data_IF_766137057857
#
_entry.id   IF_766137057857
#
_cell.length_a   1.000
_cell.length_b   1.000
_cell.length_c   1.000
_cell.angle_alpha   90.00
_cell.angle_beta   90.00
_cell.angle_gamma   90.00
#
_symmetry.space_group_name_H-M   'P 1'
#
loop_
_entity.id
_entity.type
_entity.pdbx_description
1 polymer ?
#
# COMPACT_ATOMS: atom_id res chain seq x y z
N UNK A 1 11.24 16.79 6.79
CA UNK A 1 11.38 15.48 6.16
C UNK A 1 11.30 14.36 6.50
N UNK A 2 10.74 13.72 7.37
CA UNK A 2 10.59 12.24 7.76
C UNK A 2 11.56 11.26 6.78
N UNK A 3 12.62 10.63 6.67
CA UNK A 3 12.97 9.95 6.40
C UNK A 3 12.76 8.80 5.50
N UNK A 4 11.53 8.00 5.89
CA UNK A 4 10.30 7.27 5.36
C UNK A 4 9.91 8.22 3.84
N UNK A 5 9.60 9.12 4.28
CA UNK A 5 9.11 9.68 2.74
C UNK A 5 10.25 10.31 1.90
N UNK A 6 11.73 10.26 1.86
CA UNK A 6 12.39 10.00 0.89
C UNK A 6 12.20 8.56 0.23
N UNK A 7 12.24 7.77 1.25
CA UNK A 7 12.20 5.92 0.32
C UNK A 7 11.13 5.59 -0.26
N UNK A 8 9.85 6.15 0.15
CA UNK A 8 8.86 6.14 -0.65
C UNK A 8 8.18 6.87 -2.10
N UNK A 9 7.57 6.16 -3.47
CA UNK A 9 7.72 7.02 -4.30
C UNK A 9 6.68 8.10 -4.04
N UNK A 10 7.04 9.12 -4.80
CA UNK A 10 6.36 10.62 -4.72
C UNK A 10 5.19 10.61 -5.41
N UNK A 11 4.27 9.79 -6.05
CA UNK A 11 3.51 10.19 -7.01
C UNK A 11 2.00 9.86 -5.80
N UNK A 12 1.29 10.81 -5.96
CA UNK A 12 0.31 10.99 -5.20
C UNK A 12 -1.03 10.79 -5.92
N UNK A 13 -2.13 10.25 -5.55
CA UNK A 13 -3.49 10.15 -6.60
C UNK A 13 -4.09 10.92 -5.47
N UNK A 14 -5.37 12.05 -6.02
CA UNK A 14 -6.84 12.17 -5.50
C UNK A 14 -7.58 11.00 -5.89
N UNK A 15 -8.37 10.40 -4.99
CA UNK A 15 -9.46 9.76 -4.85
C UNK A 15 -10.82 10.03 -5.57
N UNK A 16 -11.25 9.19 -6.97
CA UNK A 16 -12.47 9.80 -7.49
C UNK A 16 -13.82 9.93 -6.38
N UNK A 17 -15.08 10.87 -6.90
CA UNK A 17 -16.22 10.47 -5.95
C UNK A 17 -17.25 9.29 -6.07
N UNK A 18 -16.25 8.21 -6.83
CA UNK A 18 -17.14 7.51 -7.45
C UNK A 18 -16.09 5.75 -6.21
N UNK A 19 -14.97 6.33 -6.05
CA UNK A 19 -13.78 5.50 -5.07
C UNK A 19 -14.33 5.65 -3.82
N UNK A 20 -14.19 6.85 -3.64
CA UNK A 20 -14.43 7.47 -2.31
C UNK A 20 -15.98 6.92 -1.78
N UNK A 21 -17.17 7.21 -2.25
CA UNK A 21 -18.14 6.76 -2.13
C UNK A 21 -18.53 5.21 -1.77
N UNK A 22 -17.56 4.26 -2.72
CA UNK A 22 -17.18 3.18 -2.55
C UNK A 22 -16.31 2.45 -1.11
N UNK A 23 -15.17 3.31 -1.08
CA UNK A 23 -14.15 3.31 0.96
C UNK A 23 -15.59 3.84 1.87
N UNK A 24 -16.46 4.74 1.65
CA UNK A 24 -17.03 5.22 2.65
C UNK A 24 -18.57 4.10 3.21
N UNK A 25 -18.88 3.56 2.14
CA UNK A 25 -19.77 2.01 1.98
C UNK A 25 -19.72 0.87 2.55
N UNK A 26 -18.02 0.78 3.53
CA UNK A 26 -17.53 -0.03 3.55
C UNK A 26 -17.95 -0.87 5.15
N UNK A 27 -17.82 -1.87 5.93
CA UNK A 27 -18.41 -1.54 7.09
C UNK A 27 -17.40 -1.29 8.10
N UNK A 28 -17.59 -0.29 9.12
CA UNK A 28 -17.26 0.27 9.88
C UNK A 28 -16.93 -0.30 11.22
N UNK A 29 -15.48 -0.41 11.50
CA UNK A 29 -14.92 0.61 12.27
C UNK A 29 -13.56 1.03 11.47
N UNK A 30 -13.65 0.90 10.14
CA UNK A 30 -12.38 1.62 9.52
C UNK A 30 -12.08 3.36 9.88
N UNK A 31 -10.91 3.67 9.72
CA UNK A 31 -10.72 5.08 10.09
C UNK A 31 -11.35 6.05 8.33
N UNK A 32 -11.41 7.00 8.73
CA UNK A 32 -12.58 8.15 7.66
C UNK A 32 -11.46 7.87 6.22
N UNK A 33 -11.63 7.74 5.49
CA UNK A 33 -10.94 7.51 3.91
C UNK A 33 -10.32 8.96 3.98
N UNK A 34 -8.67 9.16 3.58
CA UNK A 34 -8.06 10.58 3.00
C UNK A 34 -8.50 10.56 1.32
N UNK A 35 -9.04 11.33 1.19
CA UNK A 35 -8.82 11.86 -0.17
C UNK A 35 -8.43 11.63 -1.12
N UNK A 36 -6.89 12.30 -0.56
CA UNK A 36 -5.38 11.98 -1.53
C UNK A 36 -4.21 11.21 -0.35
N UNK A 37 -4.21 10.35 -1.68
CA UNK A 37 -3.27 9.30 -0.59
C UNK A 37 -1.66 9.24 -1.61
N UNK A 38 -0.61 9.08 -0.82
CA UNK A 38 0.75 8.64 -1.29
C UNK A 38 0.88 7.24 -1.95
N UNK A 39 1.38 7.20 -2.78
CA UNK A 39 2.49 5.78 -3.48
C UNK A 39 3.36 5.35 -1.87
N UNK A 40 2.90 4.25 -1.16
CA UNK A 40 3.71 3.38 -0.13
C UNK A 40 4.53 2.45 -0.97
N UNK A 41 4.83 2.34 -1.93
CA UNK A 41 5.83 1.67 -2.63
C UNK A 41 7.07 2.38 -2.65
N UNK A 42 8.28 1.75 -2.81
CA UNK A 42 9.69 1.63 -3.05
C UNK A 42 10.31 2.94 -4.07
N UNK A 43 10.71 4.14 -4.30
CA UNK A 43 10.90 5.07 -5.15
C UNK A 43 11.26 4.33 -6.32
N UNK A 44 11.15 4.86 -7.55
CA UNK A 44 11.90 3.82 -8.33
C UNK A 44 11.39 2.59 -8.77
N UNK A 45 9.98 1.93 -7.77
CA UNK A 45 9.31 0.64 -8.57
C UNK A 45 8.90 0.60 -9.99
N UNK A 46 8.96 -0.70 -10.52
CA UNK A 46 8.01 -0.30 -11.79
C UNK A 46 6.85 -0.70 -11.52
N UNK A 47 6.17 -0.30 -12.38
CA UNK A 47 4.44 -0.73 -12.50
C UNK A 47 3.60 0.32 -11.84
N UNK A 48 2.36 -0.31 -11.56
CA UNK A 48 1.09 0.56 -10.82
C UNK A 48 2.29 1.22 -9.31
N UNK A 49 1.57 2.28 -9.12
CA UNK A 49 1.33 3.08 -7.98
C UNK A 49 0.30 2.39 -7.04
N UNK A 50 0.80 2.72 -5.87
CA UNK A 50 -0.47 1.40 -5.06
C UNK A 50 -0.44 2.60 -3.49
N UNK A 51 -1.36 2.29 -3.21
CA UNK A 51 -1.45 2.65 -1.37
C UNK A 51 -2.61 2.01 -0.80
N UNK A 52 -2.41 1.88 0.60
CA UNK A 52 -3.45 1.55 1.27
C UNK A 52 -4.58 2.54 1.64
N UNK A 53 -6.04 2.48 0.83
CA UNK A 53 -6.83 3.02 1.20
C UNK A 53 -7.87 3.03 2.60
N UNK A 54 -8.23 1.76 2.49
CA UNK A 54 -8.48 1.55 4.02
C UNK A 54 -8.44 -0.45 4.21
N UNK A 55 -8.86 -0.33 5.54
CA UNK A 55 -9.02 -2.02 5.88
C UNK A 55 -10.36 -2.33 6.79
N UNK A 56 -10.44 -3.41 6.44
CA UNK A 56 -11.83 -4.12 6.87
C UNK A 56 -11.86 -5.34 7.35
N UNK A 57 -11.30 -5.66 8.41
CA UNK A 57 -10.85 -7.12 9.25
C UNK A 57 -9.69 -7.47 8.51
N UNK A 58 -9.33 -8.86 7.71
CA UNK A 58 -8.74 -9.24 7.36
C UNK A 58 -8.20 -8.70 5.58
N UNK A 59 -9.22 -7.75 5.11
CA UNK A 59 -9.35 -7.11 3.75
C UNK A 59 -8.80 -6.01 4.10
N UNK A 60 -7.62 -5.61 3.01
CA UNK A 60 -7.23 -4.21 2.78
C UNK A 60 -7.90 -4.04 1.19
N UNK A 61 -8.12 -2.42 1.25
CA UNK A 61 -8.43 -2.14 -0.20
C UNK A 61 -7.40 -0.92 -0.45
N UNK A 62 -6.93 -1.61 -1.41
CA UNK A 62 -5.33 -0.74 -1.81
C UNK A 62 -6.08 -0.07 -3.37
N UNK A 63 -5.90 1.27 -3.48
CA UNK A 63 -6.05 2.48 -4.28
C UNK A 63 -4.84 2.02 -5.00
N UNK A 64 -4.99 1.41 -6.80
CA UNK A 64 -3.98 1.49 -7.67
C UNK A 64 -3.91 2.28 -8.50
N UNK A 65 -3.01 2.70 -9.62
CA UNK A 65 -2.77 3.66 -10.43
C UNK A 65 -1.82 3.28 -11.12
N UNK A 66 -2.03 4.43 -12.50
CA UNK A 66 -0.76 4.81 -13.32
C UNK A 66 -1.10 6.19 -13.50
N UNK A 67 -0.66 6.14 -15.04
CA UNK A 67 -1.25 8.07 -15.35
C UNK A 67 -2.16 7.84 -15.89
N UNK A 68 -2.93 6.76 -16.23
CA UNK A 68 -4.34 6.69 -16.89
C UNK A 68 -5.53 6.25 -16.51
N UNK A 69 -5.12 5.40 -15.43
CA UNK A 69 -6.51 4.65 -14.79
C UNK A 69 -6.12 4.43 -13.52
N UNK A 70 -7.17 4.15 -12.45
CA UNK A 70 -7.08 4.47 -11.08
C UNK A 70 -8.53 3.03 -10.78
N UNK A 71 -8.34 2.40 -9.84
CA UNK A 71 -8.96 1.41 -9.50
C UNK A 71 -8.54 0.42 -7.98
N UNK A 72 -9.53 0.33 -6.87
CA UNK A 72 -9.61 0.05 -5.71
C UNK A 72 -9.84 -1.44 -5.68
N UNK A 73 -8.83 -1.88 -5.12
CA UNK A 73 -9.09 -3.48 -5.30
C UNK A 73 -8.56 -3.87 -4.14
N UNK A 74 -9.43 -5.36 -3.56
CA UNK A 74 -8.81 -5.86 -1.98
C UNK A 74 -7.90 -7.13 -1.81
N UNK A 75 -6.90 -6.96 -1.05
CA UNK A 75 -6.16 -7.71 -1.31
C UNK A 75 -5.95 -8.51 0.61
N UNK A 76 -4.97 -9.61 0.24
CA UNK A 76 -4.25 -9.49 1.12
C UNK A 76 -2.68 -9.19 1.95
N UNK A 77 -2.32 -9.05 2.71
CA UNK A 77 -1.10 -8.37 3.55
C UNK A 77 0.17 -9.67 2.98
N UNK A 78 1.32 -9.46 2.52
CA UNK A 78 2.05 -9.61 1.81
C UNK A 78 2.14 -11.16 2.76
N UNK A 79 2.62 -11.92 2.15
CA UNK A 79 2.73 -13.44 3.36
C UNK A 79 4.36 -13.37 3.68
N UNK A 80 5.14 -12.65 3.94
CA UNK A 80 6.21 -11.73 4.16
C UNK A 80 6.41 -11.75 5.63
N UNK A 81 5.38 -10.65 5.48
CA UNK A 81 4.92 -10.53 7.22
C UNK A 81 4.14 -11.79 7.91
N UNK A 82 4.25 -12.88 7.54
CA UNK A 82 3.49 -13.85 8.54
C UNK A 82 4.83 -15.41 8.66
N UNK A 83 6.18 -14.90 8.19
CA UNK A 83 7.05 -15.42 8.97
C UNK A 83 7.39 -15.03 10.14
N UNK A 84 8.39 -16.23 11.26
CA UNK A 84 8.59 -15.89 12.55
C UNK A 84 8.93 -14.97 13.24
N UNK A 85 8.91 -13.95 13.89
CA UNK A 85 9.06 -12.93 14.60
C UNK A 85 10.48 -12.68 14.63
N UNK A 86 11.29 -13.56 14.41
CA UNK A 86 12.99 -13.63 15.04
C UNK A 86 13.67 -12.41 14.45
N UNK A 87 13.30 -12.47 12.95
CA UNK A 87 14.37 -11.27 12.15
C UNK A 87 13.12 -10.56 11.19
N UNK A 88 13.00 -9.32 12.03
CA UNK A 88 11.60 -8.45 11.90
C UNK A 88 11.49 -8.44 10.50
N UNK A 89 10.26 -8.77 9.32
CA UNK A 89 9.47 -8.02 8.16
C UNK A 89 8.45 -7.77 8.17
N UNK A 90 8.47 -6.24 8.79
CA UNK A 90 7.42 -5.74 8.62
C UNK A 90 6.96 -5.16 7.28
N UNK A 91 6.90 -5.96 6.45
CA UNK A 91 6.51 -5.74 5.45
C UNK A 91 4.68 -5.49 5.22
N UNK A 92 4.25 -4.22 5.15
CA UNK A 92 3.60 -3.76 5.64
C UNK A 92 2.49 -3.15 3.98
N UNK A 93 2.74 -4.05 3.21
CA UNK A 93 2.29 -4.00 1.75
C UNK A 93 1.51 -5.43 1.57
N UNK A 94 0.61 -5.02 -0.02
CA UNK A 94 -0.37 -6.21 -0.44
C UNK A 94 0.41 -7.17 -1.25
N UNK A 95 -0.18 -8.09 -0.85
CA UNK A 95 0.97 -9.66 -1.44
C UNK A 95 1.02 -9.15 -3.52
N UNK A 96 2.32 -9.43 -3.26
CA UNK A 96 2.49 -9.40 -5.12
C UNK A 96 2.72 -7.79 -5.68
N UNK A 97 3.47 -7.33 -4.40
CA UNK A 97 3.50 -5.80 -4.69
C UNK A 97 4.87 -5.31 -5.59
N UNK A 98 5.08 -4.51 -6.31
CA UNK A 98 6.33 -4.26 -6.72
C UNK A 98 7.52 -3.62 -5.42
N UNK A 99 8.58 -4.05 -6.19
CA UNK A 99 10.03 -2.99 -5.17
C UNK A 99 10.03 -4.31 -4.04
N UNK A 100 11.21 -3.62 -3.44
CA UNK A 100 12.01 -4.62 -1.75
C UNK A 100 10.94 -4.51 -1.01
N UNK A 101 11.24 -5.70 -0.21
CA UNK A 101 10.20 -5.44 1.26
C UNK A 101 11.94 -4.71 1.80
N UNK A 102 11.35 -4.09 2.88
CA UNK A 102 12.38 -3.42 3.63
C UNK A 102 13.78 -4.23 4.12
N UNK A 103 13.18 -5.45 4.72
CA UNK A 103 13.95 -6.49 5.39
C UNK A 103 15.31 -7.10 4.40
N UNK A 104 14.74 -7.15 2.69
CA UNK A 104 15.72 -7.90 1.81
C UNK A 104 16.56 -6.64 1.75
N UNK A 105 17.24 -6.28 3.05
CA UNK A 105 18.97 -6.16 3.06
C UNK A 105 19.52 -7.76 3.09
N UNK A 106 20.11 -8.57 1.87
CA UNK A 106 20.51 -9.45 2.09
C UNK A 106 22.14 -8.80 2.18
N UNK A 107 22.13 -9.18 3.87
CA UNK A 107 23.44 -9.59 4.14
C UNK A 107 24.43 -10.73 3.65
N UNK A 108 25.10 -9.61 2.57
CA UNK A 108 26.26 -10.57 1.56
C UNK A 108 27.40 -10.73 2.46
N UNK A 109 27.83 -11.99 2.56
CA UNK A 109 29.17 -12.73 3.29
C UNK A 109 29.95 -12.29 3.78
#
# INVERSE_FOLDING_TARGET
MDEAELMNCPARITLDAAQQKFLDGLPAPAPAVQSELGCELERGHDGSHAALAQQVGDVMWWAQWTLSASEINPYTWCPVRQTPPETDPDCTLFEGHPGKHSSDEHYWI
#
